data_IF_721681667142
#
_entry.id   IF_721681667142
#
_cell.length_a   1.000
_cell.length_b   1.000
_cell.length_c   1.000
_cell.angle_alpha   90.00
_cell.angle_beta   90.00
_cell.angle_gamma   90.00
#
_symmetry.space_group_name_H-M   'P 1'
#
loop_
_entity.id
_entity.type
_entity.pdbx_description
1 polymer ?
#
# COMPACT_ATOMS: atom_id res chain seq x y z
N UNK A 1 4.16 1.09 8.13
CA UNK A 1 4.87 2.46 8.62
C UNK A 1 6.60 2.40 8.39
N UNK A 2 6.87 0.92 9.63
CA UNK A 2 7.92 0.74 10.73
C UNK A 2 8.92 0.54 8.99
N UNK A 3 8.79 -0.34 8.38
CA UNK A 3 9.33 -0.69 7.32
C UNK A 3 9.75 0.51 5.99
N UNK A 4 9.08 1.25 5.93
CA UNK A 4 9.13 2.92 5.58
C UNK A 4 10.10 3.47 6.41
N UNK A 5 9.90 3.59 7.31
CA UNK A 5 10.58 4.42 8.13
C UNK A 5 12.44 4.34 7.97
N UNK A 6 12.41 2.44 8.55
CA UNK A 6 14.03 1.89 7.92
C UNK A 6 14.82 2.32 6.90
N UNK A 7 13.67 1.97 5.57
CA UNK A 7 13.97 2.08 4.62
C UNK A 7 14.50 3.62 3.63
N UNK A 8 13.88 4.55 4.72
CA UNK A 8 14.26 6.09 4.53
C UNK A 8 15.43 6.98 5.78
N UNK A 9 16.42 5.77 6.10
CA UNK A 9 17.15 6.19 7.40
C UNK A 9 18.61 6.09 7.12
N UNK A 10 18.51 6.02 5.32
CA UNK A 10 19.43 6.55 4.68
C UNK A 10 19.68 8.06 3.51
N UNK A 11 18.36 8.36 3.99
CA UNK A 11 18.17 9.21 2.85
C UNK A 11 17.37 10.67 3.92
N UNK A 12 18.27 11.28 4.24
CA UNK A 12 17.62 12.67 4.80
C UNK A 12 16.89 13.57 4.08
N UNK A 13 16.94 13.87 2.69
CA UNK A 13 16.12 14.66 2.10
C UNK A 13 14.29 14.27 2.04
N UNK A 14 14.41 12.86 2.56
CA UNK A 14 13.21 12.25 2.71
C UNK A 14 12.72 12.19 4.20
N UNK A 15 11.46 12.82 4.20
CA UNK A 15 10.77 12.66 5.98
C UNK A 15 9.57 12.24 5.41
N UNK A 16 9.26 11.58 6.82
CA UNK A 16 7.68 11.16 7.43
C UNK A 16 7.22 12.21 8.18
N UNK A 17 6.17 12.93 7.83
CA UNK A 17 5.97 14.47 8.50
C UNK A 17 4.61 13.54 9.46
N UNK A 18 3.86 12.81 8.94
CA UNK A 18 2.51 11.99 9.83
C UNK A 18 2.42 10.95 9.06
N UNK A 19 1.46 10.20 10.30
CA UNK A 19 0.91 9.05 10.35
C UNK A 19 -0.59 9.02 10.91
N UNK A 20 -1.42 8.99 9.19
CA UNK A 20 -2.89 8.60 9.94
C UNK A 20 -3.10 7.66 9.82
N UNK A 21 -3.98 7.22 11.41
CA UNK A 21 -5.20 5.97 10.70
C UNK A 21 -5.80 6.06 10.00
N UNK A 22 -6.36 5.66 9.46
CA UNK A 22 -8.01 5.33 9.13
C UNK A 22 -8.54 4.29 8.83
N UNK A 23 -8.54 3.32 10.04
CA UNK A 23 -9.29 2.14 10.46
C UNK A 23 -9.75 1.08 9.35
N UNK A 24 -9.25 1.07 8.09
CA UNK A 24 -9.53 0.83 6.87
C UNK A 24 -10.67 1.35 6.39
N UNK A 25 -11.35 2.07 6.60
CA UNK A 25 -12.53 2.95 6.41
C UNK A 25 -12.57 4.05 5.46
N UNK A 26 -12.93 4.03 4.53
CA UNK A 26 -13.08 5.06 3.43
C UNK A 26 -13.49 6.59 3.80
N UNK A 27 -14.44 6.69 4.52
CA UNK A 27 -14.92 7.87 5.52
C UNK A 27 -13.77 8.43 6.66
N UNK A 28 -13.46 7.80 7.17
CA UNK A 28 -12.42 7.61 8.21
C UNK A 28 -11.42 8.64 7.60
N UNK A 29 -10.49 7.77 6.40
CA UNK A 29 -9.39 7.97 5.61
C UNK A 29 -9.63 9.42 4.66
N UNK A 30 -10.96 9.34 4.50
CA UNK A 30 -11.08 10.94 3.96
C UNK A 30 -11.43 12.61 5.22
N UNK A 31 -11.62 11.99 6.17
CA UNK A 31 -11.93 13.14 7.15
C UNK A 31 -10.51 13.31 7.97
N UNK A 32 -9.74 11.74 8.03
CA UNK A 32 -8.43 12.43 8.76
C UNK A 32 -7.45 13.06 7.63
N UNK A 33 -7.64 12.69 6.39
CA UNK A 33 -6.57 13.17 5.82
C UNK A 33 -7.51 14.50 5.36
N UNK A 34 -8.57 14.85 4.77
CA UNK A 34 -9.14 16.40 4.96
C UNK A 34 -8.54 17.11 5.75
N UNK A 35 -8.64 17.00 7.12
CA UNK A 35 -8.30 17.58 8.25
C UNK A 35 -7.04 17.88 8.25
N UNK A 36 -6.11 16.98 7.76
CA UNK A 36 -4.37 17.13 7.52
C UNK A 36 -3.94 18.29 6.58
N UNK A 37 -4.73 18.26 5.44
CA UNK A 37 -4.76 18.31 4.24
C UNK A 37 -5.02 20.29 4.16
N UNK A 38 -6.23 20.60 5.86
CA UNK A 38 -6.07 22.25 5.80
C UNK A 38 -5.06 22.74 5.97
N UNK A 39 -4.15 22.44 6.41
CA UNK A 39 -2.85 23.28 6.60
C UNK A 39 -1.41 22.55 6.49
N UNK A 40 -1.44 21.52 5.88
CA UNK A 40 -0.32 21.14 5.20
C UNK A 40 -0.65 20.80 3.45
N UNK A 41 0.57 20.40 3.21
CA UNK A 41 0.73 20.18 1.87
C UNK A 41 2.33 19.38 1.37
N UNK A 42 1.80 18.06 1.96
CA UNK A 42 3.31 17.01 1.28
C UNK A 42 3.19 16.93 0.36
N UNK A 43 4.56 16.54 -0.02
CA UNK A 43 4.49 16.73 -1.62
C UNK A 43 4.11 14.94 -2.17
N UNK A 44 3.62 14.27 -1.08
CA UNK A 44 3.51 12.36 -1.34
C UNK A 44 2.85 11.59 0.17
N UNK A 45 1.43 11.43 -0.58
CA UNK A 45 0.96 10.56 0.34
C UNK A 45 1.36 9.15 -0.07
N UNK A 46 1.40 8.54 1.15
CA UNK A 46 1.46 6.69 0.82
C UNK A 46 0.09 5.97 1.54
N UNK A 47 -0.48 5.54 0.80
CA UNK A 47 -1.60 4.89 1.33
C UNK A 47 -1.01 3.30 1.72
N UNK A 48 -0.87 2.85 3.02
CA UNK A 48 0.06 1.52 3.53
C UNK A 48 -1.23 0.31 3.63
N UNK A 49 -2.77 1.21 3.77
CA UNK A 49 -3.43 0.20 4.34
C UNK A 49 -5.15 0.70 3.40
N UNK A 50 -6.54 0.10 3.38
CA UNK A 50 -7.39 -0.39 2.98
C UNK A 50 -7.93 1.03 3.17
N UNK A 51 -8.97 2.24 2.47
CA UNK A 51 -9.68 3.13 2.53
C UNK A 51 -9.22 4.15 1.55
N UNK A 52 -8.68 3.72 0.33
CA UNK A 52 -7.98 4.56 -0.68
C UNK A 52 -8.68 5.57 -1.65
N UNK A 53 -9.90 4.90 -1.93
CA UNK A 53 -10.92 5.78 -1.65
C UNK A 53 -11.18 7.43 -1.54
N UNK A 54 -11.48 6.87 0.07
CA UNK A 54 -11.69 8.34 0.84
C UNK A 54 -10.51 8.87 0.95
N UNK A 55 -9.57 8.59 0.71
CA UNK A 55 -8.50 9.09 0.44
C UNK A 55 -7.91 9.75 -0.45
N UNK A 56 -8.03 9.32 -1.37
CA UNK A 56 -8.00 9.52 -2.80
C UNK A 56 -9.04 11.04 -3.34
N UNK A 57 -10.38 10.82 -2.63
CA UNK A 57 -11.45 11.67 -2.65
C UNK A 57 -10.73 13.52 -1.61
N UNK A 58 -10.42 12.98 -0.80
CA UNK A 58 -10.42 13.86 -0.03
C UNK A 58 -8.68 14.92 -0.53
N UNK A 59 -7.62 14.17 -1.53
CA UNK A 59 -6.14 15.10 -2.30
C UNK A 59 -7.16 15.50 -2.93
N UNK A 60 -7.58 14.96 -3.93
CA UNK A 60 -9.13 15.50 -5.53
C UNK A 60 -9.63 16.75 -4.17
N UNK A 61 -10.42 16.70 -3.76
CA UNK A 61 -11.08 17.72 -3.10
C UNK A 61 -10.15 18.90 -2.81
N UNK A 62 -9.04 18.90 -2.38
CA UNK A 62 -7.90 19.98 -1.91
C UNK A 62 -7.40 20.55 -2.93
N UNK A 63 -7.11 20.21 -4.05
CA UNK A 63 -6.58 20.71 -5.41
C UNK A 63 -4.97 20.94 -5.44
N UNK A 64 -4.32 20.24 -4.63
CA UNK A 64 -3.16 19.85 -4.27
C UNK A 64 -2.66 19.34 -4.84
N UNK A 65 -1.43 19.50 -5.64
CA UNK A 65 -0.31 18.66 -6.68
C UNK A 65 0.24 17.69 -5.61
N UNK A 66 0.08 16.31 -5.00
CA UNK A 66 -0.03 15.74 -4.06
C UNK A 66 0.15 14.43 -4.69
N UNK A 67 2.04 13.43 -4.90
CA UNK A 67 2.24 12.25 -5.19
C UNK A 67 1.79 11.00 -4.71
N UNK A 68 0.97 10.33 -5.18
CA UNK A 68 0.25 9.18 -4.56
C UNK A 68 1.15 8.04 -4.52
N UNK A 69 1.56 6.99 -3.59
CA UNK A 69 2.01 5.82 -4.02
C UNK A 69 0.65 4.99 -3.02
N UNK A 70 0.75 3.35 -3.22
CA UNK A 70 -0.58 3.00 -3.06
C UNK A 70 0.50 1.37 -2.59
N UNK A 71 -0.38 0.38 -1.55
CA UNK A 71 0.20 -0.89 -1.53
C UNK A 71 -1.29 -1.42 -1.69
N UNK A 72 -0.44 -2.63 -2.63
CA UNK A 72 -1.83 -3.34 -3.15
C UNK A 72 -1.82 -3.15 -4.50
N UNK A 73 -2.65 -4.23 -5.09
CA UNK A 73 -3.39 -3.92 -5.83
C UNK A 73 -4.57 -3.91 -6.47
N UNK A 74 -5.51 -3.48 -5.24
CA UNK A 74 -7.08 -3.36 -5.21
C UNK A 74 -7.60 -2.97 -6.68
N UNK A 75 -8.66 -2.69 -7.28
CA UNK A 75 -9.54 -2.71 -8.01
C UNK A 75 -9.48 -1.16 -8.28
N UNK A 76 -9.62 -0.32 -7.36
CA UNK A 76 -9.46 1.16 -6.41
C UNK A 76 -8.22 1.41 -6.93
N UNK A 77 -6.99 1.09 -6.81
CA UNK A 77 -5.90 1.39 -7.33
C UNK A 77 -5.38 1.45 -8.43
N UNK A 78 -5.47 0.58 -8.79
CA UNK A 78 -5.37 0.20 -10.52
C UNK A 78 -5.77 1.07 -11.32
N UNK A 79 -7.16 1.50 -11.45
CA UNK A 79 -8.10 2.74 -11.62
C UNK A 79 -7.73 3.53 -11.04
N UNK A 80 -7.22 4.41 -10.18
CA UNK A 80 -6.24 5.30 -10.15
C UNK A 80 -5.03 5.31 -11.09
N UNK A 81 -4.49 4.69 -10.86
CA UNK A 81 -3.08 4.41 -11.59
C UNK A 81 -3.45 4.73 -13.05
N UNK A 82 -4.55 4.12 -13.84
CA UNK A 82 -4.82 4.26 -15.27
C UNK A 82 -5.25 5.73 -15.41
N UNK A 83 -5.73 6.01 -14.34
CA UNK A 83 -6.03 8.12 -14.30
C UNK A 83 -4.94 8.93 -14.35
N UNK A 84 -3.66 8.18 -13.69
CA UNK A 84 -2.18 9.00 -13.41
C UNK A 84 -2.74 9.80 -12.24
N UNK A 85 -3.22 8.84 -11.17
CA UNK A 85 -4.02 9.75 -10.06
C UNK A 85 -2.67 8.79 -8.53
N UNK A 86 -2.55 7.94 -9.06
CA UNK A 86 -1.30 6.82 -8.33
C UNK A 86 -0.25 6.85 -9.53
N UNK A 87 1.32 6.79 -8.64
CA UNK A 87 2.70 6.77 -9.40
C UNK A 87 3.14 5.27 -9.14
N UNK A 88 2.52 4.86 -8.30
CA UNK A 88 2.57 3.30 -8.08
C UNK A 88 2.39 2.56 -6.79
N UNK A 89 2.17 1.77 -6.72
CA UNK A 89 1.91 0.60 -6.52
C UNK A 89 3.04 -0.55 -5.83
N UNK A 90 2.85 -1.06 -4.62
CA UNK A 90 3.43 -2.73 -4.45
C UNK A 90 1.99 -3.48 -4.32
N UNK A 91 2.47 -4.29 -5.18
CA UNK A 91 1.52 -5.64 -5.06
C UNK A 91 1.80 -6.77 -4.79
N UNK A 92 0.90 -7.55 -3.66
CA UNK A 92 1.13 -8.78 -3.63
C UNK A 92 1.28 -9.60 -4.64
N UNK A 93 1.13 -10.64 -4.31
CA UNK A 93 1.05 -12.34 -5.54
C UNK A 93 -0.16 -13.13 -4.67
N UNK A 94 -1.06 -12.61 -4.22
CA UNK A 94 -2.35 -13.65 -3.62
C UNK A 94 -2.63 -14.61 -4.09
N UNK A 95 -2.28 -14.79 -5.40
CA UNK A 95 -2.46 -16.32 -6.03
C UNK A 95 -1.26 -17.12 -5.37
N UNK A 96 -0.21 -16.91 -5.72
CA UNK A 96 1.04 -17.41 -5.26
C UNK A 96 1.17 -17.42 -3.65
N UNK A 97 0.59 -17.01 -2.71
CA UNK A 97 0.14 -17.20 -1.15
C UNK A 97 -0.42 -18.18 -1.32
N UNK A 98 -1.65 -18.14 -1.50
CA UNK A 98 -2.86 -19.30 -1.75
C UNK A 98 -2.47 -20.69 -1.74
N UNK A 99 -1.45 -20.70 -3.46
CA UNK A 99 -1.06 -21.91 -4.16
C UNK A 99 0.32 -22.63 -2.69
N UNK A 100 0.99 -21.71 -2.01
CA UNK A 100 1.76 -22.30 -1.36
C UNK A 100 1.34 -22.64 -0.10
N UNK A 101 0.59 -21.90 0.65
CA UNK A 101 -0.03 -22.26 2.13
C UNK A 101 -1.01 -23.78 1.99
N UNK A 102 -1.42 -23.84 0.48
CA UNK A 102 -2.12 -24.84 0.47
C UNK A 102 -1.37 -25.84 -0.17
N UNK A 103 -0.21 -25.95 -0.82
CA UNK A 103 1.00 -26.66 -0.94
C UNK A 103 1.38 -27.25 0.38
N UNK A 104 1.85 -26.48 1.24
CA UNK A 104 2.70 -26.59 2.38
C UNK A 104 1.74 -27.63 3.83
N UNK A 105 0.71 -26.83 3.50
CA UNK A 105 -0.70 -27.68 4.41
C UNK A 105 -0.43 -29.17 3.74
N UNK A 106 -0.89 -29.24 2.67
CA UNK A 106 -1.55 -30.63 1.75
C UNK A 106 0.20 -31.72 2.18
N UNK A 107 1.32 -31.21 2.10
CA UNK A 107 2.40 -31.68 2.05
C UNK A 107 2.81 -31.88 3.69
N UNK A 108 1.69 -31.17 4.61
CA UNK A 108 2.19 -31.40 6.20
C UNK A 108 1.04 -32.87 7.13
N UNK A 109 -0.28 -32.47 6.06
CA UNK A 109 -1.43 -33.82 5.96
C UNK A 109 -0.75 -34.77 5.48
N UNK A 110 -0.55 -35.06 4.41
CA UNK A 110 0.00 -36.40 3.54
C UNK A 110 1.36 -37.11 4.42
N UNK A 111 2.51 -35.90 4.78
CA UNK A 111 3.41 -36.67 5.37
C UNK A 111 3.79 -36.73 6.43
N UNK A 112 3.37 -36.04 7.23
CA UNK A 112 3.43 -35.63 8.62
C UNK A 112 4.99 -34.39 9.06
N UNK A 113 5.49 -34.51 7.57
CA UNK A 113 6.80 -33.18 7.63
C UNK A 113 6.23 -31.60 7.64
N UNK A 114 6.86 -31.11 8.91
CA UNK A 114 6.73 -29.73 8.99
C UNK A 114 7.65 -29.08 7.95
N UNK A 115 7.21 -28.05 7.52
CA UNK A 115 8.03 -26.87 7.01
C UNK A 115 9.51 -26.87 7.41
N UNK A 116 10.85 -26.87 6.68
CA UNK A 116 11.88 -26.66 6.95
C UNK A 116 11.69 -24.90 7.79
N UNK A 117 11.11 -24.18 6.98
CA UNK A 117 11.17 -22.52 7.45
C UNK A 117 9.98 -22.55 8.24
N UNK A 118 9.82 -21.47 9.38
CA UNK A 118 9.14 -21.47 10.28
C UNK A 118 8.06 -20.20 9.28
N UNK A 119 8.51 -19.41 8.38
CA UNK A 119 8.14 -18.72 7.28
C UNK A 119 8.28 -18.76 5.82
N UNK A 120 7.65 -18.94 5.30
CA UNK A 120 7.55 -18.80 3.89
C UNK A 120 7.38 -17.42 3.06
N UNK A 121 8.20 -16.96 2.75
CA UNK A 121 8.05 -15.37 2.11
C UNK A 121 8.10 -15.58 0.63
N UNK A 122 7.01 -14.94 0.22
CA UNK A 122 6.31 -14.81 -1.30
C UNK A 122 7.01 -13.07 -1.74
N UNK A 123 6.62 -13.04 -3.13
CA UNK A 123 7.52 -11.84 -3.94
C UNK A 123 6.16 -10.72 -3.90
N UNK A 124 6.74 -9.56 -3.94
CA UNK A 124 6.38 -8.22 -3.91
C UNK A 124 6.29 -8.16 -5.07
N UNK A 125 5.77 -7.02 -6.16
CA UNK A 125 5.93 -6.10 -7.06
C UNK A 125 5.91 -4.95 -6.89
N UNK A 126 6.40 -4.02 -7.50
CA UNK A 126 6.35 -2.80 -7.89
C UNK A 126 5.92 -2.88 -9.01
N UNK A 127 4.72 -2.16 -9.45
CA UNK A 127 3.79 -1.54 -10.44
C UNK A 127 4.32 -0.13 -10.54
N UNK A 128 4.22 0.35 -12.04
CA UNK A 128 4.67 1.79 -12.17
C UNK A 128 3.28 2.37 -13.52
N UNK A 129 2.87 3.30 -13.48
CA UNK A 129 1.98 3.75 -14.17
C UNK A 129 3.10 3.04 -15.82
N UNK A 130 2.75 2.48 -16.71
CA UNK A 130 3.38 2.53 -18.45
C UNK A 130 3.00 3.66 -18.55
N UNK A 131 4.25 4.98 -18.66
CA UNK A 131 4.26 5.92 -19.83
C UNK A 131 3.85 5.46 -21.71
N UNK A 132 3.11 5.67 -21.74
CA UNK A 132 2.86 5.93 -23.62
C UNK A 132 3.64 6.62 -24.14
#
# INVERSE_FOLDING_TARGET
VRGLRTALEGTPEITVDAVLENQYDDDVSCQVLRAYLADHTPDMVCFAAAGIDGGMRAILESGKNIRVLAVDGTEAVLRYMEEGRIAATVTQEPFAQGDEAVRVLFDYIHTGRRPAAGVVYTHNRVRVRHSQ
#
